data_IF_165186374543
#
_entry.id   IF_165186374543
#
_cell.length_a   1.000
_cell.length_b   1.000
_cell.length_c   1.000
_cell.angle_alpha   90.00
_cell.angle_beta   90.00
_cell.angle_gamma   90.00
#
_symmetry.space_group_name_H-M   'P 1'
#
loop_
_entity.id
_entity.type
_entity.pdbx_description
1 polymer ?
#
# COMPACT_ATOMS: atom_id res chain seq x y z
N UNK A 1 9.33 -64.45 -3.75
CA UNK A 1 8.26 -64.45 -3.63
C UNK A 1 7.19 -64.05 -2.62
N UNK A 2 6.05 -63.29 -3.22
CA UNK A 2 4.72 -63.17 -1.74
C UNK A 2 5.45 -61.66 -1.41
N UNK A 3 4.87 -60.71 -1.88
CA UNK A 3 4.21 -59.29 -1.45
C UNK A 3 3.60 -59.62 0.16
N UNK A 4 3.28 -58.86 0.76
CA UNK A 4 1.95 -58.46 1.62
C UNK A 4 2.30 -56.72 2.06
N UNK A 5 1.57 -55.79 1.50
CA UNK A 5 1.22 -54.22 1.67
C UNK A 5 0.40 -53.93 2.77
N UNK A 6 0.76 -53.10 3.52
CA UNK A 6 -0.49 -52.75 4.36
C UNK A 6 0.25 -51.43 5.37
N UNK A 7 -0.40 -50.28 4.62
CA UNK A 7 -0.56 -48.83 4.36
C UNK A 7 -1.88 -48.41 5.04
N UNK A 8 -1.65 -48.19 6.26
CA UNK A 8 -2.79 -47.54 7.20
C UNK A 8 -3.13 -46.15 7.22
N UNK A 9 -3.97 -45.63 6.47
CA UNK A 9 -4.69 -44.53 5.90
C UNK A 9 -5.46 -43.80 7.07
N UNK A 10 -4.76 -43.18 8.02
CA UNK A 10 -5.67 -41.31 8.51
C UNK A 10 -6.24 -40.80 8.02
N UNK A 11 -7.72 -41.41 7.80
CA UNK A 11 -8.51 -39.87 7.20
C UNK A 11 -8.85 -38.85 8.17
N UNK A 12 -8.47 -37.92 7.32
CA UNK A 12 -8.59 -36.43 8.41
C UNK A 12 -10.72 -36.03 7.68
N UNK A 13 -11.15 -36.05 8.46
CA UNK A 13 -12.40 -35.54 8.39
C UNK A 13 -12.75 -34.00 8.10
N UNK A 14 -12.59 -33.65 6.96
CA UNK A 14 -13.22 -31.99 6.54
C UNK A 14 -14.53 -31.98 7.14
N UNK A 15 -14.91 -31.19 8.25
CA UNK A 15 -16.27 -30.59 8.73
C UNK A 15 -16.36 -29.87 7.67
N UNK A 16 -16.90 -29.14 6.76
CA UNK A 16 -17.52 -28.06 5.79
C UNK A 16 -19.21 -27.64 6.61
N UNK A 17 -18.59 -26.46 6.97
CA UNK A 17 -19.96 -25.38 7.11
C UNK A 17 -20.71 -24.86 6.08
N UNK A 18 -21.21 -25.04 5.34
CA UNK A 18 -22.27 -25.06 4.26
C UNK A 18 -23.17 -24.08 4.56
N UNK A 19 -22.88 -22.73 4.66
CA UNK A 19 -24.15 -21.55 4.91
C UNK A 19 -25.27 -21.49 4.38
N UNK A 20 -26.60 -21.75 4.17
CA UNK A 20 -27.43 -22.12 3.55
C UNK A 20 -27.88 -20.27 3.19
N UNK A 21 -27.51 -20.59 1.59
CA UNK A 21 -29.00 -19.33 1.03
C UNK A 21 -30.09 -19.74 0.75
N UNK A 22 -30.61 -19.77 1.52
CA UNK A 22 -31.92 -19.79 1.02
C UNK A 22 -32.98 -19.52 2.54
N UNK A 23 -32.92 -18.46 3.24
CA UNK A 23 -34.52 -17.85 3.82
C UNK A 23 -35.30 -16.58 3.18
N UNK A 24 -36.69 -17.33 3.10
CA UNK A 24 -37.81 -16.36 2.26
C UNK A 24 -38.33 -15.93 3.17
N UNK A 25 -38.75 -14.38 2.89
CA UNK A 25 -39.87 -13.74 3.23
C UNK A 25 -40.16 -12.36 2.08
N UNK A 26 -40.28 -12.76 0.94
CA UNK A 26 -42.41 -12.53 0.61
C UNK A 26 -42.50 -11.44 1.11
N UNK A 27 -42.89 -10.63 0.08
CA UNK A 27 -43.73 -8.99 -0.25
C UNK A 27 -44.15 -8.75 0.44
N UNK A 28 -44.10 -7.48 -0.06
CA UNK A 28 -45.27 -6.12 -0.69
C UNK A 28 -44.96 -5.15 -1.40
N UNK A 29 -45.19 -6.13 -2.68
CA UNK A 29 -46.01 -4.66 -3.39
C UNK A 29 -46.98 -4.25 -3.15
N UNK A 30 -46.74 -2.79 -3.18
CA UNK A 30 -48.21 -1.72 -3.36
C UNK A 30 -47.72 -0.70 -3.42
N UNK A 31 -47.70 -0.28 -4.83
CA UNK A 31 -48.57 0.99 -5.69
C UNK A 31 -48.69 2.13 -5.24
N UNK A 32 -47.73 3.07 -5.65
CA UNK A 32 -48.66 4.06 -6.04
C UNK A 32 -50.03 4.71 -6.00
N UNK A 33 -50.21 6.05 -5.73
CA UNK A 33 -51.33 7.07 -5.94
C UNK A 33 -52.28 6.54 -4.76
N UNK A 34 -53.14 8.28 -4.94
CA UNK A 34 -54.47 9.11 -4.37
C UNK A 34 -53.46 9.52 -2.91
N UNK A 35 -53.55 10.68 -2.80
CA UNK A 35 -54.59 12.31 -3.14
C UNK A 35 -55.78 12.24 -1.67
N UNK A 36 -55.71 13.01 -1.43
CA UNK A 36 -56.40 13.81 -0.22
C UNK A 36 -55.69 14.18 1.19
N UNK A 37 -55.57 15.87 0.94
CA UNK A 37 -56.12 16.83 1.80
C UNK A 37 -56.10 16.58 3.21
N UNK A 38 -54.99 17.59 3.55
CA UNK A 38 -55.66 18.23 5.10
C UNK A 38 -54.85 19.76 5.03
N UNK A 39 -55.63 20.78 5.24
CA UNK A 39 -55.14 22.15 5.21
C UNK A 39 -54.36 22.95 6.39
N UNK A 40 -53.48 23.66 6.15
CA UNK A 40 -52.88 24.73 7.31
C UNK A 40 -52.91 25.88 6.37
N UNK A 41 -54.16 27.02 7.04
CA UNK A 41 -54.33 28.30 7.11
C UNK A 41 -53.27 29.02 7.37
N UNK A 42 -52.99 30.49 6.71
CA UNK A 42 -52.33 31.42 7.23
C UNK A 42 -51.01 31.48 7.76
N UNK A 43 -50.25 32.01 7.42
CA UNK A 43 -50.49 33.90 7.58
C UNK A 43 -49.55 34.84 6.68
N UNK A 44 -50.18 35.68 6.26
CA UNK A 44 -49.76 37.24 5.38
C UNK A 44 -48.17 37.66 5.95
N UNK A 45 -47.46 38.01 5.26
CA UNK A 45 -47.04 39.34 4.86
C UNK A 45 -46.09 39.95 3.51
N UNK A 46 -46.82 40.36 3.31
CA UNK A 46 -46.34 41.17 1.72
C UNK A 46 -45.29 42.24 1.87
N UNK A 47 -44.02 41.73 1.01
CA UNK A 47 -43.50 43.33 0.78
C UNK A 47 -42.88 42.85 -0.76
N UNK A 48 -43.54 44.02 -1.38
CA UNK A 48 -43.30 44.88 -2.87
C UNK A 48 -42.00 45.27 -2.44
N UNK A 49 -41.24 44.92 -3.71
CA UNK A 49 -40.22 45.67 -3.54
C UNK A 49 -40.39 46.26 -5.15
N UNK A 50 -40.42 47.69 -5.41
CA UNK A 50 -40.54 48.62 -6.38
C UNK A 50 -39.49 48.48 -7.49
N UNK A 51 -39.72 48.33 -8.19
CA UNK A 51 -39.23 48.51 -9.87
C UNK A 51 -38.45 49.87 -9.26
N UNK A 52 -37.42 49.96 -9.91
CA UNK A 52 -36.81 51.45 -10.88
C UNK A 52 -35.42 50.52 -11.68
N UNK A 53 -36.29 50.74 -13.50
CA UNK A 53 -35.76 50.78 -14.48
C UNK A 53 -34.66 52.23 -14.35
N UNK A 54 -33.49 51.82 -14.66
CA UNK A 54 -32.43 52.64 -15.28
C UNK A 54 -31.93 51.94 -16.18
N UNK A 55 -32.04 51.97 -17.80
CA UNK A 55 -31.71 52.27 -18.57
C UNK A 55 -30.09 53.06 -18.84
N UNK A 56 -29.09 52.56 -18.67
CA UNK A 56 -28.12 53.37 -19.33
C UNK A 56 -27.46 52.70 -20.62
N UNK A 57 -27.69 53.02 -21.91
CA UNK A 57 -26.48 52.38 -22.83
C UNK A 57 -25.54 53.58 -22.59
N UNK A 58 -24.51 52.66 -22.65
CA UNK A 58 -23.36 53.63 -22.95
C UNK A 58 -22.81 53.29 -24.15
N UNK A 59 -22.01 53.80 -24.67
CA UNK A 59 -21.97 53.45 -26.72
C UNK A 59 -20.19 52.60 -25.92
N UNK A 60 -20.14 51.92 -27.32
CA UNK A 60 -18.80 50.78 -28.07
C UNK A 60 -17.75 51.68 -27.71
N UNK A 61 -16.75 51.48 -27.37
CA UNK A 61 -14.96 51.49 -27.65
C UNK A 61 -14.67 50.50 -28.00
N UNK A 62 -14.66 49.60 -29.23
CA UNK A 62 -13.52 48.92 -29.83
C UNK A 62 -12.16 49.45 -29.45
N UNK A 63 -11.43 48.91 -28.49
CA UNK A 63 -9.68 48.73 -28.87
C UNK A 63 -9.34 47.53 -28.72
N UNK A 64 -8.98 46.69 -30.22
CA UNK A 64 -8.11 45.76 -30.24
C UNK A 64 -6.91 46.58 -30.03
N UNK A 65 -6.15 45.97 -28.92
CA UNK A 65 -4.42 45.98 -28.91
C UNK A 65 -4.06 44.42 -28.31
N UNK A 66 -3.99 43.40 -29.18
CA UNK A 66 -3.35 42.65 -30.00
C UNK A 66 -1.78 42.18 -29.13
N UNK A 67 -1.73 41.44 -28.31
CA UNK A 67 -0.49 41.04 -28.06
C UNK A 67 1.40 41.33 -28.17
N UNK A 68 1.92 41.70 -27.31
CA UNK A 68 3.32 41.23 -27.13
C UNK A 68 3.93 41.19 -25.51
N UNK A 69 4.52 39.99 -25.13
CA UNK A 69 5.56 40.18 -24.67
C UNK A 69 4.94 39.77 -22.95
N UNK A 70 5.33 39.31 -21.86
CA UNK A 70 6.72 38.14 -21.88
C UNK A 70 5.78 37.12 -21.15
N UNK A 71 6.90 36.03 -21.28
CA UNK A 71 6.78 34.66 -20.26
C UNK A 71 6.75 35.04 -19.73
N UNK A 72 6.17 33.99 -18.42
CA UNK A 72 6.52 34.16 -17.07
C UNK A 72 5.48 35.05 -16.24
N UNK A 73 4.14 34.62 -16.28
CA UNK A 73 3.62 35.08 -15.04
C UNK A 73 2.40 34.08 -14.96
N UNK A 74 2.65 32.83 -14.24
CA UNK A 74 1.96 31.51 -13.55
C UNK A 74 1.72 32.10 -11.78
N UNK A 75 0.23 33.31 -12.24
CA UNK A 75 -0.27 33.54 -10.66
C UNK A 75 -0.97 32.26 -10.29
N UNK A 76 -0.92 31.25 -9.49
CA UNK A 76 -1.42 30.34 -9.00
C UNK A 76 -3.03 30.70 -8.80
N UNK A 77 -3.39 31.48 -8.08
CA UNK A 77 -4.72 32.66 -8.02
C UNK A 77 -5.53 32.34 -9.05
N UNK A 78 -5.14 32.92 -10.53
CA UNK A 78 -5.63 33.08 -11.75
C UNK A 78 -6.60 32.28 -11.99
N UNK A 79 -6.15 30.77 -11.81
CA UNK A 79 -6.43 29.56 -12.75
C UNK A 79 -7.45 29.43 -11.68
N UNK A 80 -7.52 28.91 -10.58
CA UNK A 80 -8.56 28.41 -9.13
C UNK A 80 -9.56 29.67 -9.04
N UNK A 81 -9.22 30.91 -9.15
CA UNK A 81 -10.87 31.97 -9.74
C UNK A 81 -11.59 31.48 -10.93
N UNK A 82 -10.77 31.58 -11.95
CA UNK A 82 -11.66 30.97 -13.27
C UNK A 82 -12.45 29.97 -13.03
N UNK A 83 -11.57 29.01 -12.23
CA UNK A 83 -12.53 27.51 -12.14
C UNK A 83 -13.59 27.47 -10.90
N UNK A 84 -13.45 28.43 -9.94
CA UNK A 84 -14.85 28.29 -8.99
C UNK A 84 -15.83 29.17 -9.92
N UNK A 85 -16.06 29.63 -10.70
CA UNK A 85 -17.20 30.37 -11.55
C UNK A 85 -17.70 29.16 -12.33
N UNK A 86 -17.63 28.09 -12.89
CA UNK A 86 -17.69 27.33 -13.95
C UNK A 86 -18.76 26.00 -13.58
N UNK A 87 -19.49 26.05 -12.01
CA UNK A 87 -20.62 25.54 -11.62
C UNK A 87 -19.88 23.66 -11.61
N UNK A 88 -18.74 23.63 -11.33
CA UNK A 88 -18.35 22.16 -11.35
C UNK A 88 -18.04 22.23 -10.14
N UNK A 89 -17.92 22.88 -9.56
CA UNK A 89 -17.92 22.97 -7.16
C UNK A 89 -18.92 23.03 -7.08
N UNK A 90 -19.21 22.66 -5.39
CA UNK A 90 -20.32 23.15 -4.63
C UNK A 90 -19.54 24.03 -3.85
N UNK A 91 -20.72 25.37 -3.33
CA UNK A 91 -20.53 26.27 -3.05
C UNK A 91 -19.10 25.70 -1.89
N UNK A 92 -19.41 25.29 -0.93
CA UNK A 92 -18.45 24.92 0.29
C UNK A 92 -17.45 24.18 -0.28
N UNK A 93 -17.17 23.18 -1.46
CA UNK A 93 -15.78 22.87 -1.75
C UNK A 93 -14.90 23.71 -2.35
N UNK A 94 -15.21 25.09 -2.80
CA UNK A 94 -14.71 26.61 -3.45
C UNK A 94 -14.32 27.31 -2.32
N UNK A 95 -15.11 27.09 -1.20
CA UNK A 95 -14.65 27.97 0.11
C UNK A 95 -13.75 27.28 0.47
N UNK A 96 -13.50 25.69 0.78
CA UNK A 96 -12.50 24.73 1.58
C UNK A 96 -11.47 25.09 0.86
N UNK A 97 -11.57 24.78 -0.62
CA UNK A 97 -10.05 25.28 -1.71
C UNK A 97 -9.71 26.34 -1.64
N UNK A 98 -10.51 27.26 -1.56
CA UNK A 98 -10.02 29.07 -1.41
C UNK A 98 -9.24 29.24 0.11
N UNK A 99 -9.77 28.63 1.45
CA UNK A 99 -8.89 28.68 2.28
C UNK A 99 -7.86 27.81 2.34
N UNK A 100 -7.75 27.15 1.79
CA UNK A 100 -6.35 26.18 1.16
C UNK A 100 -5.45 26.72 0.42
N UNK A 101 -5.75 27.02 -0.36
CA UNK A 101 -4.89 27.62 -1.60
C UNK A 101 -4.39 29.59 -1.08
N UNK A 102 -5.09 29.95 -0.08
CA UNK A 102 -4.50 31.32 0.54
C UNK A 102 -3.16 31.02 1.52
N UNK A 103 -3.12 29.68 2.11
CA UNK A 103 -2.02 29.59 3.12
C UNK A 103 -1.00 28.32 1.91
N UNK A 104 -1.42 27.84 1.02
CA UNK A 104 -0.46 26.94 0.49
C UNK A 104 -0.93 27.14 -1.06
N UNK A 105 -0.16 28.36 -1.55
CA UNK A 105 -0.40 28.90 -3.17
C UNK A 105 0.36 27.80 -4.24
N UNK A 106 1.12 26.94 -3.64
CA UNK A 106 2.42 26.18 -4.09
C UNK A 106 1.21 25.12 -4.48
N UNK A 107 0.02 25.19 -4.48
CA UNK A 107 -0.65 23.75 -4.16
C UNK A 107 -1.79 23.61 -5.27
N UNK A 108 -1.20 24.18 -6.78
CA UNK A 108 -2.20 24.07 -7.78
C UNK A 108 -1.82 23.40 -8.77
N UNK A 109 -2.67 22.90 -9.46
CA UNK A 109 -3.07 21.64 -10.46
C UNK A 109 -1.66 22.12 -11.45
N UNK A 110 -1.01 22.02 -12.30
CA UNK A 110 0.31 21.96 -13.09
C UNK A 110 -0.25 21.55 -14.40
N UNK A 111 -1.37 20.80 -15.06
CA UNK A 111 -1.82 20.73 -15.81
C UNK A 111 -2.40 21.77 -16.68
N UNK A 112 -2.59 22.94 -17.46
CA UNK A 112 -3.23 23.67 -17.97
C UNK A 112 -4.13 23.02 -18.93
N UNK A 113 -3.97 22.34 -19.36
CA UNK A 113 -4.45 21.30 -21.16
C UNK A 113 -6.05 20.27 -20.83
N UNK A 114 -6.31 20.47 -19.69
CA UNK A 114 -7.05 19.46 -19.08
C UNK A 114 -8.02 20.51 -19.31
N UNK A 115 -9.56 19.67 -19.44
CA UNK A 115 -11.37 20.93 -20.06
C UNK A 115 -11.54 21.19 -18.47
N UNK A 116 -12.33 22.15 -18.23
CA UNK A 116 -13.06 22.33 -17.01
C UNK A 116 -13.67 21.51 -16.27
N UNK A 117 -14.16 20.60 -16.86
CA UNK A 117 -15.03 19.38 -16.50
C UNK A 117 -14.16 18.03 -15.88
N UNK A 118 -13.09 18.14 -15.98
CA UNK A 118 -11.72 17.56 -15.39
C UNK A 118 -11.05 18.46 -14.42
N UNK A 119 -10.89 19.74 -14.73
CA UNK A 119 -10.59 20.15 -13.41
C UNK A 119 -11.47 20.22 -12.48
N UNK A 120 -12.76 20.21 -12.66
CA UNK A 120 -13.75 20.14 -11.67
C UNK A 120 -13.75 18.74 -10.57
N UNK A 121 -13.42 17.95 -11.49
CA UNK A 121 -13.66 16.68 -10.89
C UNK A 121 -12.47 16.18 -9.95
N UNK A 122 -10.73 16.99 -10.69
CA UNK A 122 -9.94 16.95 -9.92
C UNK A 122 -9.80 17.84 -8.24
N UNK A 123 -10.41 19.34 -8.71
CA UNK A 123 -10.11 19.86 -7.75
C UNK A 123 -11.63 19.47 -6.39
N UNK A 124 -12.26 18.59 -7.08
CA UNK A 124 -13.73 18.15 -6.27
C UNK A 124 -12.49 16.94 -5.05
N UNK A 125 -11.68 16.04 -5.63
CA UNK A 125 -11.47 15.18 -5.20
C UNK A 125 -10.35 15.71 -4.38
N UNK A 126 -9.91 16.69 -4.27
CA UNK A 126 -8.52 17.77 -3.52
C UNK A 126 -9.79 18.03 -1.96
N UNK A 127 -11.34 18.57 -2.53
CA UNK A 127 -11.88 18.40 -1.36
C UNK A 127 -12.13 18.05 -0.38
N UNK A 128 -12.62 16.93 -0.86
CA UNK A 128 -12.45 15.22 -0.30
C UNK A 128 -11.97 14.94 0.86
N UNK A 129 -10.52 14.57 0.25
CA UNK A 129 -9.34 14.85 0.64
C UNK A 129 -9.05 15.85 1.64
N UNK A 130 -9.58 16.87 1.57
CA UNK A 130 -9.42 18.04 2.72
C UNK A 130 -9.97 18.23 3.88
N UNK A 131 -11.68 17.64 3.72
CA UNK A 131 -12.78 17.10 4.42
C UNK A 131 -12.33 16.00 5.13
N UNK A 132 -11.90 14.70 4.42
CA UNK A 132 -11.43 13.60 5.18
C UNK A 132 -10.12 14.19 6.03
N UNK A 133 -9.02 14.42 5.91
CA UNK A 133 -7.98 15.04 6.95
C UNK A 133 -8.98 15.98 8.06
N UNK A 134 -10.00 17.27 7.81
CA UNK A 134 -10.22 17.57 8.88
C UNK A 134 -11.17 16.95 9.96
N UNK A 135 -12.28 16.05 9.08
CA UNK A 135 -13.35 15.47 9.85
C UNK A 135 -13.04 14.33 10.81
N UNK A 136 -11.60 13.29 10.47
CA UNK A 136 -11.02 12.55 11.41
C UNK A 136 -9.41 12.70 11.82
N UNK A 137 -9.19 12.25 12.80
CA UNK A 137 -8.32 12.17 14.10
C UNK A 137 -6.84 11.21 12.94
N UNK A 138 -5.99 11.63 13.03
CA UNK A 138 -4.61 10.57 12.20
C UNK A 138 -4.50 9.81 12.68
N UNK A 139 -5.09 9.03 13.85
CA UNK A 139 -5.07 7.62 14.06
C UNK A 139 -6.33 7.03 13.44
N UNK A 140 -7.40 7.24 12.83
CA UNK A 140 -8.11 6.82 12.36
C UNK A 140 -8.26 6.75 11.17
N UNK A 141 -7.52 7.68 10.36
CA UNK A 141 -6.89 7.85 9.05
C UNK A 141 -5.69 6.98 8.63
N UNK A 142 -4.86 6.65 9.49
CA UNK A 142 -3.96 5.52 9.31
C UNK A 142 -4.26 3.86 9.63
N UNK A 143 -5.81 3.74 10.60
CA UNK A 143 -5.94 2.43 10.88
C UNK A 143 -7.31 2.03 9.95
N UNK A 144 -8.61 2.45 10.56
CA UNK A 144 -9.40 2.23 9.96
C UNK A 144 -10.05 2.64 8.55
N UNK A 145 -9.73 3.64 8.08
CA UNK A 145 -9.68 4.67 6.83
C UNK A 145 -8.33 5.19 5.78
N UNK A 146 -7.07 3.98 6.50
CA UNK A 146 -6.09 3.94 5.47
C UNK A 146 -6.34 3.59 4.01
N UNK A 147 -6.98 3.20 3.18
CA UNK A 147 -7.20 2.45 2.24
C UNK A 147 -7.96 3.56 1.61
N UNK A 148 -8.92 4.65 1.99
CA UNK A 148 -9.64 5.41 1.45
C UNK A 148 -8.57 6.31 1.46
N UNK A 149 -8.36 7.02 2.58
CA UNK A 149 -7.37 8.00 2.26
C UNK A 149 -5.95 8.10 1.29
N UNK A 150 -5.46 6.60 1.23
CA UNK A 150 -4.49 6.15 0.30
C UNK A 150 -5.31 6.64 -1.16
N UNK A 151 -6.59 6.11 -1.43
CA UNK A 151 -7.31 6.43 -2.81
C UNK A 151 -6.83 7.55 -3.25
N UNK A 152 -7.59 8.64 -2.04
CA UNK A 152 -7.89 10.27 -2.46
C UNK A 152 -6.27 10.85 -2.78
N UNK A 153 -5.09 10.44 -2.30
CA UNK A 153 -3.75 10.56 -2.54
C UNK A 153 -3.86 10.20 -3.88
N UNK A 154 -3.95 8.76 -4.12
CA UNK A 154 -3.59 8.48 -5.93
C UNK A 154 -4.38 9.29 -6.73
N UNK A 155 -5.46 9.59 -6.14
CA UNK A 155 -6.50 10.42 -7.60
C UNK A 155 -5.66 11.66 -7.61
N UNK A 156 -5.09 12.46 -6.43
CA UNK A 156 -4.26 13.55 -6.95
C UNK A 156 -3.21 13.38 -7.07
N UNK A 157 -2.49 12.27 -7.29
CA UNK A 157 -1.04 12.14 -8.35
C UNK A 157 -1.40 11.62 -9.62
N UNK A 158 -2.26 11.30 -9.79
CA UNK A 158 -3.47 10.89 -11.31
C UNK A 158 -3.45 12.41 -12.13
N UNK A 159 -4.00 13.00 -11.48
CA UNK A 159 -4.40 14.22 -11.87
C UNK A 159 -3.22 15.30 -11.64
N UNK A 160 -1.90 15.07 -11.56
CA UNK A 160 -0.75 16.04 -11.88
C UNK A 160 -0.63 16.62 -10.84
N UNK A 161 -1.27 17.26 -9.40
CA UNK A 161 -0.85 17.97 -7.98
C UNK A 161 0.00 17.51 -7.71
N UNK A 162 1.48 18.10 -7.97
CA UNK A 162 2.44 18.42 -7.54
C UNK A 162 2.60 19.26 -6.43
N UNK A 163 2.75 18.91 -4.94
CA UNK A 163 3.29 20.18 -4.60
C UNK A 163 3.63 19.28 -3.12
N UNK A 164 4.39 20.47 -2.70
CA UNK A 164 5.23 19.94 -0.97
C UNK A 164 4.54 19.46 0.11
N UNK A 165 2.86 20.27 -0.33
CA UNK A 165 2.24 19.67 0.79
C UNK A 165 2.05 18.35 0.92
N UNK A 166 1.20 18.01 0.11
CA UNK A 166 0.64 16.30 -0.56
C UNK A 166 1.79 15.20 -0.17
N UNK A 167 3.35 15.82 -0.66
CA UNK A 167 4.17 15.28 -0.44
C UNK A 167 4.73 14.99 1.06
N UNK A 168 4.51 16.19 1.86
CA UNK A 168 4.27 16.19 3.32
C UNK A 168 3.94 14.87 4.16
N UNK A 169 2.49 15.25 3.46
CA UNK A 169 1.29 14.52 4.05
C UNK A 169 1.53 12.83 3.73
N UNK A 170 1.93 12.25 2.38
CA UNK A 170 2.27 11.20 2.26
C UNK A 170 3.23 10.72 3.04
N UNK A 171 4.56 11.71 3.49
CA UNK A 171 5.93 10.72 3.59
C UNK A 171 5.36 10.83 5.46
N UNK A 172 4.35 11.66 5.91
CA UNK A 172 4.04 11.35 7.47
C UNK A 172 2.86 10.96 7.81
N UNK A 173 2.28 10.13 6.89
CA UNK A 173 0.92 8.82 6.74
C UNK A 173 1.92 7.89 6.69
N UNK A 174 2.98 7.80 5.55
CA UNK A 174 2.98 6.78 4.97
C UNK A 174 4.56 6.69 4.74
N UNK A 175 5.18 7.02 6.15
CA UNK A 175 6.98 6.82 6.51
C UNK A 175 7.67 5.44 5.29
N UNK A 176 6.62 4.71 5.31
CA UNK A 176 7.05 3.49 4.75
C UNK A 176 6.75 3.36 2.84
N UNK A 177 5.83 4.76 2.22
CA UNK A 177 5.67 4.31 0.71
C UNK A 177 7.08 5.10 0.55
N UNK A 178 7.58 5.97 0.23
CA UNK A 178 9.19 6.51 -0.16
C UNK A 178 10.19 5.53 0.03
N UNK A 179 9.89 4.81 1.03
CA UNK A 179 11.34 4.47 2.01
C UNK A 179 11.46 2.58 2.60
N UNK A 180 9.97 2.31 2.42
CA UNK A 180 10.09 0.61 2.71
C UNK A 180 10.63 0.09 1.76
N UNK A 181 10.56 0.38 0.48
CA UNK A 181 11.49 -0.40 -0.44
C UNK A 181 13.01 -0.31 -0.16
N UNK A 182 13.39 0.86 0.18
CA UNK A 182 14.79 0.67 0.40
C UNK A 182 14.85 -0.01 1.99
N UNK A 183 14.42 -0.48 2.77
CA UNK A 183 14.39 -0.94 3.95
C UNK A 183 14.20 -2.34 3.88
N UNK A 184 13.21 -3.10 3.15
CA UNK A 184 13.15 -4.12 2.63
C UNK A 184 13.77 -4.82 1.79
N UNK A 185 14.63 -3.93 0.64
CA UNK A 185 15.69 -4.28 -0.23
C UNK A 185 16.96 -4.11 0.75
N UNK A 186 17.32 -3.26 1.73
CA UNK A 186 18.69 -3.71 2.63
C UNK A 186 18.45 -4.90 3.13
N UNK A 187 17.13 -5.03 4.05
CA UNK A 187 16.88 -6.35 4.66
C UNK A 187 16.41 -7.20 4.33
N UNK A 188 16.22 -7.53 2.79
CA UNK A 188 16.32 -8.78 2.07
C UNK A 188 17.80 -9.03 1.51
N UNK A 189 18.69 -7.95 1.12
CA UNK A 189 20.23 -7.72 0.82
C UNK A 189 21.22 -8.42 2.58
N UNK A 190 20.58 -8.03 3.10
CA UNK A 190 21.46 -8.59 4.25
C UNK A 190 21.01 -9.98 4.34
N UNK A 191 20.24 -10.32 4.40
CA UNK A 191 19.95 -11.90 4.08
C UNK A 191 20.56 -12.30 2.98
N UNK A 192 20.74 -12.32 1.67
CA UNK A 192 21.14 -12.72 1.12
C UNK A 192 22.44 -12.92 1.34
N UNK A 193 22.87 -11.88 1.93
CA UNK A 193 24.64 -12.19 2.63
C UNK A 193 24.79 -13.17 3.26
N UNK A 194 23.90 -13.05 4.53
CA UNK A 194 24.00 -13.64 5.23
C UNK A 194 23.98 -15.36 4.91
N UNK A 195 22.91 -15.73 3.93
CA UNK A 195 22.78 -17.06 3.29
C UNK A 195 24.08 -17.45 2.41
N UNK A 196 24.35 -16.59 2.00
CA UNK A 196 26.00 -17.07 1.16
C UNK A 196 27.23 -17.08 1.86
N UNK A 197 27.35 -16.54 2.93
CA UNK A 197 28.22 -16.72 4.37
C UNK A 197 28.16 -18.14 4.73
N UNK A 198 26.43 -18.44 5.29
CA UNK A 198 26.58 -20.13 5.76
C UNK A 198 26.48 -21.07 4.91
N UNK A 199 26.38 -20.93 3.58
CA UNK A 199 26.83 -21.51 2.73
C UNK A 199 28.61 -21.99 2.52
N UNK A 200 29.25 -21.07 2.69
CA UNK A 200 30.39 -21.41 2.78
C UNK A 200 30.73 -22.14 4.20
N UNK A 201 30.24 -21.77 5.36
CA UNK A 201 30.99 -21.87 6.40
C UNK A 201 29.86 -23.72 6.15
N UNK A 202 29.09 -23.92 5.58
CA UNK A 202 28.65 -25.37 5.30
C UNK A 202 29.93 -26.19 4.89
N UNK A 203 30.38 -25.87 3.74
CA UNK A 203 31.04 -26.89 3.22
C UNK A 203 32.04 -26.26 3.40
N UNK A 204 32.68 -25.86 4.26
CA UNK A 204 34.18 -25.10 5.44
C UNK A 204 33.82 -26.62 6.54
N UNK A 205 32.84 -26.54 6.93
CA UNK A 205 32.18 -27.38 8.09
C UNK A 205 32.58 -29.07 7.81
N UNK A 206 31.69 -29.17 5.96
CA UNK A 206 31.91 -30.61 5.46
C UNK A 206 33.41 -30.90 4.77
N UNK A 207 34.65 -29.95 4.91
CA UNK A 207 35.66 -30.42 4.29
C UNK A 207 36.04 -30.76 5.48
N UNK A 208 35.87 -30.16 6.81
CA UNK A 208 36.65 -30.55 8.05
C UNK A 208 36.33 -31.91 8.73
N UNK A 209 34.66 -32.46 8.57
CA UNK A 209 34.15 -33.55 8.77
C UNK A 209 34.79 -34.90 7.61
N UNK A 210 35.04 -34.20 6.91
CA UNK A 210 35.77 -35.40 6.09
C UNK A 210 37.47 -36.08 5.96
N UNK A 211 37.66 -34.91 6.44
CA UNK A 211 39.58 -34.50 6.84
C UNK A 211 39.42 -35.50 7.95
N UNK A 212 38.77 -35.40 9.44
CA UNK A 212 38.65 -36.17 10.73
C UNK A 212 38.04 -37.33 10.46
N UNK A 213 37.32 -37.68 9.79
CA UNK A 213 36.57 -39.20 9.06
C UNK A 213 37.75 -40.04 8.45
N UNK A 214 38.49 -39.08 7.68
CA UNK A 214 40.01 -39.90 7.17
C UNK A 214 40.62 -39.96 8.17
N UNK A 215 40.91 -39.03 8.90
CA UNK A 215 41.93 -39.14 9.89
C UNK A 215 41.58 -40.52 10.85
N UNK A 216 40.59 -40.80 11.04
CA UNK A 216 39.87 -41.70 12.11
C UNK A 216 39.95 -42.95 11.15
N UNK A 217 39.57 -43.28 9.81
CA UNK A 217 39.97 -44.52 9.38
C UNK A 217 41.62 -44.55 9.32
N UNK A 218 42.04 -43.82 9.13
CA UNK A 218 43.51 -44.29 9.02
C UNK A 218 44.32 -44.87 10.96
N UNK A 219 43.52 -44.06 11.55
CA UNK A 219 43.72 -44.85 13.09
C UNK A 219 43.63 -45.86 13.59
N UNK A 220 42.10 -46.53 13.00
CA UNK A 220 41.38 -47.41 12.77
C UNK A 220 42.62 -48.57 12.17
N UNK A 221 42.97 -48.88 11.10
CA UNK A 221 43.81 -49.40 10.38
C UNK A 221 45.05 -49.27 11.01
N UNK A 222 45.84 -48.28 11.87
CA UNK A 222 46.87 -48.25 12.37
C UNK A 222 46.18 -49.11 13.80
N UNK A 223 45.24 -48.89 14.37
CA UNK A 223 44.78 -49.84 15.70
C UNK A 223 44.92 -51.17 15.40
N UNK A 224 44.39 -51.57 13.89
CA UNK A 224 44.36 -52.99 13.33
C UNK A 224 45.66 -53.40 13.69
N UNK A 225 46.76 -52.99 12.97
CA UNK A 225 47.84 -53.65 12.67
C UNK A 225 48.72 -53.70 13.96
N UNK A 226 48.70 -52.66 14.60
CA UNK A 226 49.21 -53.06 15.77
C UNK A 226 48.95 -53.65 16.84
N UNK A 227 47.37 -54.23 16.63
CA UNK A 227 46.79 -55.61 17.48
C UNK A 227 47.36 -56.95 16.99
N UNK A 228 47.64 -56.91 15.99
CA UNK A 228 48.11 -58.14 15.05
C UNK A 228 49.21 -58.29 15.59
N UNK A 229 50.34 -57.21 15.20
CA UNK A 229 51.34 -56.91 15.79
C UNK A 229 51.78 -57.31 16.82
N UNK A 230 51.26 -57.39 17.97
CA UNK A 230 50.91 -57.27 19.57
C UNK A 230 50.71 -59.08 19.38
N UNK A 231 49.85 -59.61 18.76
CA UNK A 231 49.45 -60.77 18.78
C UNK A 231 50.33 -62.35 18.58
N UNK A 232 50.74 -61.74 17.32
CA UNK A 232 52.14 -62.18 16.87
C UNK A 232 53.21 -62.48 17.45
N UNK A 233 53.67 -61.49 18.45
CA UNK A 233 54.92 -61.70 19.84
C UNK A 233 54.30 -62.41 20.31
N UNK A 234 53.29 -62.22 21.16
CA UNK A 234 52.58 -63.42 22.02
C UNK A 234 52.96 -64.68 21.50
N UNK A 235 52.30 -64.94 20.36
CA UNK A 235 52.43 -66.42 20.12
C UNK A 235 54.47 -66.76 19.83
N UNK A 236 55.04 -65.86 19.20
CA UNK A 236 56.62 -66.13 19.09
C UNK A 236 57.02 -66.05 20.28
N UNK A 237 56.57 -65.46 21.17
CA UNK A 237 57.04 -65.60 23.15
C UNK A 237 56.75 -67.68 23.29
N UNK A 238 54.88 -67.34 23.22
CA UNK A 238 54.76 -68.88 24.01
C UNK A 238 55.31 -69.92 22.78
N UNK A 239 55.55 -69.77 21.87
CA UNK A 239 56.51 -71.26 21.22
C UNK A 239 57.91 -70.78 21.71
N UNK A 240 58.73 -70.02 21.96
CA UNK A 240 60.03 -69.69 22.75
C UNK A 240 59.66 -70.75 24.28
N UNK A 241 58.76 -69.91 24.92
CA UNK A 241 58.83 -70.91 26.30
C UNK A 241 58.60 -72.38 26.29
N UNK A 242 57.74 -72.89 25.16
CA UNK A 242 57.96 -73.94 25.31
C UNK A 242 59.25 -75.04 24.96
N UNK A 243 59.99 -74.20 23.51
CA UNK A 243 61.24 -74.54 23.65
C UNK A 243 62.44 -74.59 25.05
N UNK A 244 61.74 -73.66 25.56
CA UNK A 244 63.03 -73.88 26.71
C UNK A 244 62.49 -74.89 27.55
N UNK A 245 61.52 -75.66 27.70
CA UNK A 245 60.68 -76.31 28.74
C UNK A 245 61.55 -77.74 28.60
N UNK A 246 61.80 -77.90 27.37
CA UNK A 246 62.30 -79.46 27.12
C UNK A 246 64.22 -79.58 27.49
#
# INVERSE_FOLDING_TARGET
MADENSEDSVEYSEDSDEYSEDDVIKVVKLKRDEKEEEEVEEDEEEEEIEEDEEEEEVEEDEEEEEEAETLNNHNPTKHFKDFVLLNFLSKEDARLLRNFFSKHPDAYFVDEALSFKTKGFAYGRFADLLRLLRDHAMLELLDSRSSELSEHLHDLRHFSFRNTWLDSIEQRLFPCSSSSYDVSRRSLKNLEDSEARLREDIETLRSKVDSLSCHMKRCEVELAHLREKKHAVLEARADLDVLLTF
#
